data_IF_496274134373
#
_entry.id   IF_496274134373
#
_cell.length_a   1.000
_cell.length_b   1.000
_cell.length_c   1.000
_cell.angle_alpha   90.00
_cell.angle_beta   90.00
_cell.angle_gamma   90.00
#
_symmetry.space_group_name_H-M   'P 1'
#
loop_
_entity.id
_entity.type
_entity.pdbx_description
1 polymer ?
#
# COMPACT_ATOMS: atom_id res chain seq x y z
N UNK A 1 -20.55 16.20 -28.22
CA UNK A 1 -19.14 16.52 -27.95
C UNK A 1 -18.69 15.29 -27.36
N UNK A 2 -17.31 15.57 -28.36
CA UNK A 2 -16.28 14.35 -27.93
C UNK A 2 -15.56 14.80 -26.84
N UNK A 3 -16.10 14.49 -25.60
CA UNK A 3 -14.52 14.99 -24.66
C UNK A 3 -13.71 13.71 -24.76
N UNK A 4 -12.55 14.38 -25.07
CA UNK A 4 -11.02 13.39 -24.92
C UNK A 4 -11.12 12.82 -23.41
N UNK A 5 -11.29 13.61 -22.61
CA UNK A 5 -11.29 12.97 -21.26
C UNK A 5 -12.86 13.19 -20.31
N UNK A 6 -13.10 12.35 -19.86
CA UNK A 6 -14.33 11.76 -18.97
C UNK A 6 -14.08 11.91 -17.56
N UNK A 7 -14.35 12.84 -16.22
CA UNK A 7 -14.24 13.36 -15.24
C UNK A 7 -15.34 12.68 -14.02
N UNK A 8 -15.21 11.83 -13.34
CA UNK A 8 -16.19 11.75 -12.70
C UNK A 8 -16.04 11.63 -11.12
N UNK A 9 -16.45 12.15 -10.22
CA UNK A 9 -16.29 12.71 -8.90
C UNK A 9 -17.32 12.33 -8.32
N UNK A 10 -17.22 12.06 -7.00
CA UNK A 10 -18.00 11.29 -5.70
C UNK A 10 -19.34 11.49 -6.08
N UNK A 11 -19.59 10.61 -6.60
CA UNK A 11 -21.02 9.83 -7.87
C UNK A 11 -21.20 8.47 -7.19
N UNK A 12 -22.48 8.16 -7.25
CA UNK A 12 -23.30 6.87 -7.05
C UNK A 12 -23.74 6.40 -7.80
N UNK A 13 -23.11 5.11 -8.87
CA UNK A 13 -23.35 4.73 -10.20
C UNK A 13 -24.26 3.46 -10.03
N UNK A 14 -25.30 2.71 -9.58
CA UNK A 14 -26.05 1.47 -8.81
C UNK A 14 -27.19 1.14 -9.64
N UNK A 15 -26.92 0.18 -9.74
CA UNK A 15 -28.75 -0.87 -10.36
C UNK A 15 -29.04 -0.68 -11.75
N UNK A 16 -28.18 -0.50 -12.47
CA UNK A 16 -28.13 -0.25 -13.74
C UNK A 16 -27.95 -1.48 -14.15
N UNK A 17 -29.22 -1.65 -15.48
CA UNK A 17 -28.90 -3.04 -16.14
C UNK A 17 -28.40 -3.28 -17.43
N UNK A 18 -26.94 -2.77 -17.23
CA UNK A 18 -25.90 -2.67 -17.87
C UNK A 18 -24.39 -2.54 -17.44
N UNK A 19 -23.82 -2.15 -17.86
CA UNK A 19 -22.49 -1.61 -17.02
C UNK A 19 -22.44 -0.21 -16.09
N UNK A 20 -22.02 -0.34 -15.20
CA UNK A 20 -21.86 1.25 -14.10
C UNK A 20 -21.39 2.11 -15.55
N UNK A 21 -20.09 2.46 -15.16
CA UNK A 21 -19.01 3.32 -16.29
C UNK A 21 -18.66 2.54 -17.71
N UNK A 22 -19.08 3.02 -18.61
CA UNK A 22 -18.56 2.30 -20.18
C UNK A 22 -17.79 3.52 -20.89
N UNK A 23 -16.63 2.75 -20.86
CA UNK A 23 -15.82 3.96 -21.73
C UNK A 23 -15.61 3.26 -23.12
N UNK A 24 -15.37 4.00 -24.29
CA UNK A 24 -15.54 3.20 -25.87
C UNK A 24 -14.60 4.14 -26.83
N UNK A 25 -13.79 5.31 -25.95
CA UNK A 25 -13.06 6.13 -26.84
C UNK A 25 -12.59 7.24 -26.52
N UNK A 26 -12.33 7.38 -25.15
CA UNK A 26 -11.96 8.40 -24.31
C UNK A 26 -11.14 8.19 -22.66
N UNK A 27 -10.12 9.08 -22.82
CA UNK A 27 -9.99 9.01 -21.07
C UNK A 27 -10.92 9.09 -19.98
N UNK A 28 -10.77 8.10 -19.11
CA UNK A 28 -11.76 8.15 -17.70
C UNK A 28 -11.01 8.36 -16.77
N UNK A 29 -11.43 9.47 -15.35
CA UNK A 29 -10.74 10.01 -14.29
C UNK A 29 -11.99 9.50 -13.34
N UNK A 30 -11.40 8.46 -12.89
CA UNK A 30 -12.91 8.41 -11.74
C UNK A 30 -12.19 8.83 -9.95
N UNK A 31 -12.85 9.31 -9.38
CA UNK A 31 -12.43 9.85 -7.61
C UNK A 31 -13.54 9.54 -7.19
N UNK A 32 -13.52 9.05 -5.78
CA UNK A 32 -14.35 8.50 -4.63
C UNK A 32 -15.80 8.81 -4.91
N UNK A 33 -15.99 7.47 -6.16
CA UNK A 33 -17.23 7.04 -6.40
C UNK A 33 -17.79 5.53 -5.90
N UNK A 34 -18.93 5.56 -5.89
CA UNK A 34 -19.58 4.29 -5.64
C UNK A 34 -20.16 3.30 -6.94
N UNK A 35 -19.73 2.42 -7.63
CA UNK A 35 -19.76 2.01 -8.51
C UNK A 35 -20.53 0.52 -8.18
N UNK A 36 -22.10 0.35 -7.81
CA UNK A 36 -22.49 -1.19 -7.37
C UNK A 36 -23.55 -1.61 -7.86
N UNK A 37 -24.33 -2.98 -7.90
CA UNK A 37 -25.47 -3.78 -8.36
C UNK A 37 -26.04 -3.47 -9.54
N UNK A 38 -24.62 -3.46 -10.60
CA UNK A 38 -25.35 -3.32 -12.08
C UNK A 38 -25.34 -4.81 -12.96
N UNK A 39 -26.29 -4.44 -13.99
CA UNK A 39 -25.79 -5.52 -14.52
C UNK A 39 -24.98 -6.47 -15.40
N UNK A 40 -23.81 -5.78 -15.25
CA UNK A 40 -22.86 -5.99 -16.02
C UNK A 40 -21.83 -5.92 -15.09
N UNK A 41 -20.00 -5.44 -15.71
CA UNK A 41 -19.14 -5.13 -14.74
C UNK A 41 -19.27 -3.77 -13.92
N UNK A 42 -18.81 -3.14 -13.41
CA UNK A 42 -18.83 -1.82 -12.92
C UNK A 42 -18.33 -1.07 -13.47
N UNK A 43 -16.91 -0.82 -13.53
CA UNK A 43 -16.42 0.24 -15.16
C UNK A 43 -15.81 -0.76 -16.12
N UNK A 44 -16.53 -0.66 -17.24
CA UNK A 44 -15.66 -0.69 -18.82
C UNK A 44 -14.97 -0.29 -19.51
N UNK A 45 -13.94 -0.72 -19.77
CA UNK A 45 -13.64 -0.23 -20.76
C UNK A 45 -13.00 -1.13 -21.85
N UNK A 46 -13.67 -0.37 -23.18
CA UNK A 46 -13.66 -1.14 -24.61
C UNK A 46 -12.95 -0.58 -25.67
N UNK A 47 -12.45 0.64 -25.96
CA UNK A 47 -11.65 1.12 -26.70
C UNK A 47 -9.94 1.50 -26.07
N UNK A 48 -9.09 1.93 -26.95
CA UNK A 48 -7.85 2.43 -26.88
C UNK A 48 -7.97 3.89 -26.01
N UNK A 49 -9.12 4.00 -24.60
CA UNK A 49 -8.81 4.82 -23.94
C UNK A 49 -8.19 4.80 -22.60
N UNK A 50 -7.96 4.71 -21.86
CA UNK A 50 -7.07 4.91 -20.32
C UNK A 50 -8.26 4.93 -19.55
N UNK A 51 -8.11 4.27 -18.11
CA UNK A 51 -8.78 4.52 -17.20
C UNK A 51 -7.44 5.09 -15.53
N UNK A 52 -8.20 5.88 -15.19
CA UNK A 52 -7.08 5.98 -14.19
C UNK A 52 -8.43 6.51 -13.02
N UNK A 53 -8.08 5.40 -11.78
CA UNK A 53 -9.80 5.22 -10.74
C UNK A 53 -8.98 5.19 -9.22
N UNK A 54 -9.23 6.48 -8.69
CA UNK A 54 -8.56 6.28 -7.11
C UNK A 54 -9.97 6.24 -6.59
N UNK A 55 -9.80 5.81 -5.03
CA UNK A 55 -10.72 6.04 -4.12
C UNK A 55 -12.20 5.51 -4.36
N UNK A 56 -12.79 4.74 -5.15
CA UNK A 56 -13.38 3.81 -5.90
C UNK A 56 -14.07 2.76 -5.06
N UNK A 57 -15.25 2.38 -5.00
CA UNK A 57 -15.74 0.86 -4.66
C UNK A 57 -16.49 0.74 -6.04
N UNK A 58 -15.97 -0.38 -6.20
CA UNK A 58 -16.87 -1.37 -7.49
C UNK A 58 -17.02 -2.36 -6.69
N UNK A 59 -18.65 -2.72 -6.53
CA UNK A 59 -19.08 -3.59 -5.40
C UNK A 59 -20.58 -4.32 -6.49
N UNK A 60 -20.53 -5.81 -5.92
CA UNK A 60 -21.93 -6.44 -5.86
C UNK A 60 -22.34 -6.30 -7.54
N UNK A 61 -21.26 -6.34 -8.50
CA UNK A 61 -21.97 -5.95 -9.80
C UNK A 61 -21.62 -7.69 -10.38
N UNK A 62 -22.63 -7.89 -11.42
CA UNK A 62 -22.77 -9.37 -11.69
C UNK A 62 -22.09 -9.75 -13.14
N UNK A 63 -20.96 -9.14 -13.27
CA UNK A 63 -19.83 -9.28 -14.00
C UNK A 63 -18.47 -8.90 -12.98
N UNK A 64 -17.49 -8.58 -13.99
CA UNK A 64 -15.91 -7.77 -13.35
C UNK A 64 -16.19 -6.59 -12.23
N UNK A 65 -15.51 -6.29 -10.93
CA UNK A 65 -15.34 -5.13 -11.27
C UNK A 65 -15.42 -4.10 -11.63
N UNK A 66 -13.89 -4.31 -12.42
CA UNK A 66 -13.32 -3.21 -13.28
C UNK A 66 -12.67 -4.53 -14.50
N UNK A 67 -13.34 -4.01 -15.72
CA UNK A 67 -12.91 -5.03 -16.93
C UNK A 67 -12.40 -4.22 -17.92
N UNK A 68 -11.12 -4.29 -18.16
CA UNK A 68 -10.34 -3.59 -19.14
C UNK A 68 -10.23 -4.33 -20.49
N UNK A 69 -10.91 -3.93 -21.46
CA UNK A 69 -10.05 -4.62 -23.18
C UNK A 69 -9.51 -3.05 -23.54
N UNK A 70 -9.52 -1.72 -23.28
CA UNK A 70 -8.65 -1.10 -23.48
C UNK A 70 -7.30 -0.91 -23.56
N UNK A 71 -6.92 0.17 -23.70
CA UNK A 71 -5.57 0.76 -23.45
C UNK A 71 -5.47 0.53 -21.53
N UNK A 72 -3.99 1.61 -21.14
CA UNK A 72 -3.46 1.23 -19.55
C UNK A 72 -4.87 1.75 -18.37
N UNK A 73 -4.69 1.16 -17.66
CA UNK A 73 -5.35 0.89 -16.38
C UNK A 73 -4.60 1.85 -14.92
N UNK A 74 -4.76 2.34 -14.46
CA UNK A 74 -4.39 2.43 -12.87
C UNK A 74 -5.42 2.32 -11.98
N UNK A 75 -5.30 2.03 -11.12
CA UNK A 75 -6.26 1.55 -9.72
C UNK A 75 -5.17 2.31 -8.99
N UNK A 76 -5.69 2.98 -7.92
CA UNK A 76 -5.20 3.94 -6.03
C UNK A 76 -6.14 3.62 -5.63
N UNK A 77 -5.78 2.93 -4.49
CA UNK A 77 -6.46 3.14 -2.60
C UNK A 77 -8.08 2.82 -3.37
N UNK A 78 -8.58 1.77 -4.62
CA UNK A 78 -10.11 1.50 -4.68
C UNK A 78 -9.93 -0.18 -3.87
N UNK A 79 -11.88 0.16 -3.30
CA UNK A 79 -12.20 -1.06 -3.34
C UNK A 79 -13.31 -2.08 -3.86
N UNK A 80 -12.50 -3.46 -4.38
CA UNK A 80 -13.44 -3.80 -5.52
C UNK A 80 -13.57 -5.23 -4.49
N UNK A 81 -14.63 -5.40 -4.54
CA UNK A 81 -15.47 -6.82 -4.09
C UNK A 81 -16.84 -7.14 -4.38
N UNK A 82 -17.02 -8.21 -3.84
CA UNK A 82 -18.13 -9.39 -4.06
C UNK A 82 -19.01 -9.46 -5.44
N UNK A 83 -17.62 -9.27 -6.38
CA UNK A 83 -18.42 -8.88 -7.95
C UNK A 83 -18.57 -10.43 -7.96
N UNK A 84 -19.56 -10.55 -9.34
CA UNK A 84 -19.86 -12.29 -9.82
C UNK A 84 -18.43 -12.83 -10.53
N UNK A 85 -18.15 -12.38 -11.24
CA UNK A 85 -16.86 -12.62 -11.81
C UNK A 85 -15.22 -11.85 -10.79
N UNK A 86 -14.47 -11.93 -11.94
CA UNK A 86 -13.39 -11.31 -11.39
C UNK A 86 -13.32 -10.07 -10.65
N UNK A 87 -12.43 -9.74 -9.39
CA UNK A 87 -12.23 -7.87 -9.13
C UNK A 87 -11.81 -7.35 -10.14
N UNK A 88 -11.26 -7.16 -11.06
CA UNK A 88 -10.17 -6.84 -12.20
C UNK A 88 -9.75 -7.69 -13.31
N UNK A 89 -10.34 -7.35 -14.66
CA UNK A 89 -10.03 -8.08 -15.53
C UNK A 89 -9.62 -7.25 -16.40
N UNK A 90 -7.47 -7.37 -17.12
CA UNK A 90 -7.45 -6.93 -18.08
C UNK A 90 -7.76 -7.86 -19.48
N UNK A 91 -7.30 -7.46 -20.35
CA UNK A 91 -7.52 -8.20 -21.70
C UNK A 91 -6.40 -7.60 -22.99
N UNK A 92 -6.08 -6.66 -22.55
CA UNK A 92 -5.25 -6.00 -23.78
C UNK A 92 -4.20 -4.99 -23.27
N UNK A 93 -4.12 -4.42 -22.11
CA UNK A 93 -3.45 -3.37 -21.55
C UNK A 93 -2.26 -3.87 -19.97
N UNK A 94 -1.29 -2.97 -20.06
CA UNK A 94 -0.41 -2.56 -18.64
C UNK A 94 -1.73 -2.15 -17.67
N UNK A 95 -1.25 -2.70 -16.44
CA UNK A 95 -2.69 -2.34 -15.26
C UNK A 95 -1.31 -2.18 -14.49
N UNK A 96 -1.83 -0.72 -13.54
CA UNK A 96 -0.97 -0.62 -12.16
C UNK A 96 -2.22 -0.54 -11.30
N UNK A 97 -1.89 -1.32 -10.11
CA UNK A 97 -2.70 -1.62 -9.03
C UNK A 97 -1.76 -1.23 -7.72
N UNK A 98 -2.43 0.08 -7.15
CA UNK A 98 -1.62 0.92 -5.95
C UNK A 98 -2.50 0.32 -4.87
N UNK A 99 -2.69 0.06 -3.51
CA UNK A 99 -2.85 -0.04 -2.27
C UNK A 99 -4.21 -0.27 -2.19
N UNK A 100 -4.80 -1.11 -3.38
CA UNK A 100 -6.18 -1.33 -3.15
C UNK A 100 -6.58 -2.50 -2.49
N UNK A 101 -7.58 -2.75 -2.04
CA UNK A 101 -8.32 -3.68 -1.40
C UNK A 101 -9.02 -4.06 -2.59
N UNK A 102 -8.78 -5.81 -2.94
CA UNK A 102 -9.53 -6.45 -3.83
C UNK A 102 -10.12 -7.98 -3.21
N UNK A 103 -11.21 -8.25 -3.13
CA UNK A 103 -11.99 -9.35 -1.81
C UNK A 103 -13.27 -10.16 -2.33
N UNK A 104 -13.73 -10.94 -1.73
CA UNK A 104 -14.72 -11.89 -2.38
C UNK A 104 -15.42 -11.78 -3.93
N UNK A 105 -14.83 -11.71 -4.53
CA UNK A 105 -15.08 -11.45 -6.06
C UNK A 105 -15.09 -13.40 -6.05
N UNK A 106 -16.11 -13.18 -7.41
CA UNK A 106 -16.79 -14.79 -7.82
C UNK A 106 -15.79 -15.90 -8.74
N UNK A 107 -15.24 -15.06 -9.17
CA UNK A 107 -13.52 -15.60 -9.71
C UNK A 107 -12.36 -14.86 -9.20
N UNK A 108 -11.13 -14.57 -10.10
CA UNK A 108 -10.23 -14.61 -9.57
C UNK A 108 -9.81 -12.99 -8.78
N UNK A 109 -9.22 -12.12 -8.13
CA UNK A 109 -8.87 -11.29 -7.45
C UNK A 109 -8.72 -10.35 -8.74
N UNK A 110 -7.36 -10.40 -9.24
CA UNK A 110 -6.82 -9.81 -10.70
C UNK A 110 -6.98 -11.13 -11.51
N UNK A 111 -7.68 -10.58 -12.86
CA UNK A 111 -7.05 -10.98 -14.00
C UNK A 111 -6.20 -10.65 -15.21
N UNK A 112 -4.90 -10.92 -15.54
CA UNK A 112 -4.33 -10.37 -16.55
C UNK A 112 -3.85 -11.37 -17.24
N UNK A 113 -4.43 -11.53 -18.87
CA UNK A 113 -5.02 -12.42 -19.57
C UNK A 113 -4.17 -11.99 -21.17
N UNK A 114 -2.97 -11.55 -20.94
CA UNK A 114 -2.40 -10.79 -22.31
C UNK A 114 -0.68 -10.33 -22.45
N UNK A 115 -0.15 -10.61 -22.90
CA UNK A 115 1.40 -9.62 -23.35
C UNK A 115 1.77 -8.68 -22.92
N UNK A 116 1.00 -8.41 -21.27
CA UNK A 116 0.77 -6.70 -20.39
C UNK A 116 2.43 -7.28 -19.17
N UNK A 117 2.68 -6.33 -18.69
CA UNK A 117 3.21 -6.14 -17.27
C UNK A 117 2.85 -5.43 -16.89
N UNK A 118 1.70 -6.44 -15.81
CA UNK A 118 0.99 -5.92 -14.63
C UNK A 118 2.04 -5.18 -13.60
N UNK A 119 2.25 -4.24 -12.62
CA UNK A 119 2.48 -3.78 -11.68
C UNK A 119 1.47 -3.59 -10.49
N UNK A 120 1.53 -4.66 -9.28
CA UNK A 120 0.56 -4.67 -8.35
C UNK A 120 1.53 -4.36 -6.88
N UNK A 121 1.13 -3.79 -6.49
CA UNK A 121 1.62 -3.08 -5.15
C UNK A 121 1.15 -2.32 -4.57
N UNK A 122 1.46 -3.22 -3.06
CA UNK A 122 0.60 -2.30 -1.36
C UNK A 122 -1.01 -3.24 -1.44
N UNK A 123 -1.40 -4.35 -2.16
CA UNK A 123 -2.69 -4.53 -2.54
C UNK A 123 -2.92 -5.76 -1.53
N UNK A 124 -4.08 -5.56 -0.84
CA UNK A 124 -4.59 -6.40 -0.11
C UNK A 124 -6.03 -7.54 -1.18
N UNK A 125 -5.45 -8.44 -1.43
CA UNK A 125 -5.71 -9.70 -2.54
C UNK A 125 -6.39 -10.48 -1.63
N UNK A 126 -7.93 -10.65 -1.16
CA UNK A 126 -8.40 -12.26 -0.58
C UNK A 126 -9.61 -11.97 -0.61
N UNK A 127 -9.73 -13.80 0.11
CA UNK A 127 -11.25 -14.50 0.05
C UNK A 127 -12.02 -14.61 -1.50
N UNK A 128 -10.93 -14.43 -2.58
CA UNK A 128 -11.94 -14.17 -3.81
C UNK A 128 -11.74 -16.14 -4.02
N UNK A 129 -12.91 -16.43 -5.23
CA UNK A 129 -13.23 -17.78 -5.12
C UNK A 129 -12.42 -18.23 -6.46
N UNK A 130 -11.23 -17.89 -7.27
CA UNK A 130 -10.23 -18.35 -7.63
C UNK A 130 -9.20 -17.80 -7.00
N UNK A 131 -7.89 -17.70 -8.30
CA UNK A 131 -6.46 -17.21 -7.43
C UNK A 131 -6.89 -15.88 -7.00
N UNK A 132 -5.81 -15.54 -6.31
CA UNK A 132 -5.23 -14.50 -5.90
C UNK A 132 -4.92 -13.04 -7.46
N UNK A 133 -4.18 -13.68 -7.53
CA UNK A 133 -3.48 -13.10 -9.05
C UNK A 133 -3.35 -14.06 -10.24
N UNK A 134 -3.79 -13.60 -11.10
CA UNK A 134 -3.85 -15.06 -12.42
C UNK A 134 -3.35 -13.84 -13.51
N UNK A 135 -2.18 -14.71 -14.16
CA UNK A 135 -1.29 -13.42 -15.27
C UNK A 135 -0.80 -14.46 -16.33
N UNK A 136 -1.50 -14.64 -17.33
CA UNK A 136 -0.93 -15.40 -18.68
C UNK A 136 -0.28 -14.61 -19.68
N UNK A 137 0.44 -15.18 -20.36
CA UNK A 137 1.25 -14.55 -21.38
C UNK A 137 2.07 -13.14 -21.10
N UNK A 138 2.45 -12.95 -19.95
CA UNK A 138 3.16 -11.93 -18.88
C UNK A 138 4.51 -11.07 -19.43
N UNK A 139 4.90 -10.24 -19.45
CA UNK A 139 6.09 -9.20 -20.00
C UNK A 139 6.64 -8.95 -18.39
N UNK A 140 7.08 -7.65 -18.37
CA UNK A 140 7.86 -7.21 -17.39
C UNK A 140 6.74 -7.07 -15.99
N UNK A 141 6.81 -7.76 -14.99
CA UNK A 141 5.74 -7.71 -14.32
C UNK A 141 6.18 -7.59 -13.16
N UNK A 142 5.76 -6.82 -12.01
CA UNK A 142 6.07 -6.17 -10.98
C UNK A 142 4.93 -6.51 -9.59
N UNK A 143 5.20 -8.24 -8.63
CA UNK A 143 4.42 -7.64 -7.98
C UNK A 143 5.03 -7.71 -6.38
N UNK A 144 4.66 -6.61 -5.74
CA UNK A 144 5.56 -6.10 -4.45
C UNK A 144 4.44 -5.99 -3.36
N UNK A 145 4.63 -6.16 -2.57
CA UNK A 145 4.39 -5.54 -0.76
C UNK A 145 3.06 -5.65 -0.98
N UNK A 146 2.68 -7.27 -1.70
CA UNK A 146 1.07 -7.49 -1.34
C UNK A 146 1.12 -8.62 -0.27
N UNK A 147 -0.33 -8.61 0.18
CA UNK A 147 -1.10 -9.32 0.62
C UNK A 147 -2.25 -10.50 0.40
N UNK A 148 -1.71 -11.60 -0.26
CA UNK A 148 -2.63 -12.53 -1.27
C UNK A 148 -2.87 -13.70 -0.33
N UNK A 149 -4.03 -13.62 0.37
CA UNK A 149 -4.56 -14.27 1.91
C UNK A 149 -6.07 -14.97 1.23
N UNK A 150 -5.92 -16.11 1.69
CA UNK A 150 -7.19 -16.90 2.13
C UNK A 150 -8.10 -17.29 0.67
N UNK A 151 -7.05 -16.97 -0.67
CA UNK A 151 -8.19 -16.74 -1.34
C UNK A 151 -8.45 -18.76 -1.99
N UNK A 152 -9.89 -19.10 -2.22
CA UNK A 152 -10.06 -19.96 -2.08
C UNK A 152 -10.60 -21.61 -2.86
N UNK A 153 -10.42 -21.19 -4.31
CA UNK A 153 -10.57 -22.02 -5.18
C UNK A 153 -9.10 -21.78 -6.24
N UNK A 154 -7.93 -21.54 -5.97
CA UNK A 154 -6.77 -21.15 -6.78
C UNK A 154 -5.66 -20.90 -6.04
N UNK A 155 -4.50 -20.64 -6.44
CA UNK A 155 -3.12 -20.49 -5.77
C UNK A 155 -3.60 -18.94 -5.38
N UNK A 156 -2.14 -18.79 -4.40
CA UNK A 156 -2.19 -17.16 -3.98
C UNK A 156 -1.96 -16.46 -5.66
N UNK A 157 -0.74 -16.74 -6.21
CA UNK A 157 -0.29 -16.12 -7.53
C UNK A 157 -0.14 -17.70 -8.53
N UNK A 158 -0.65 -17.55 -9.85
CA UNK A 158 -0.73 -18.11 -10.51
C UNK A 158 -0.04 -17.93 -11.96
N UNK A 159 0.79 -17.81 -12.55
CA UNK A 159 1.57 -17.59 -13.97
C UNK A 159 2.10 -18.22 -15.26
N UNK A 160 1.01 -17.93 -16.41
CA UNK A 160 1.98 -19.04 -17.38
C UNK A 160 2.12 -18.01 -18.37
N UNK A 161 3.02 -18.89 -19.51
CA UNK A 161 3.70 -18.58 -20.25
C UNK A 161 4.39 -17.07 -20.21
N UNK A 162 5.26 -17.03 -19.29
CA UNK A 162 6.08 -15.33 -18.94
C UNK A 162 6.57 -15.32 -20.13
N UNK A 163 6.93 -14.28 -20.52
CA UNK A 163 7.80 -13.69 -22.21
C UNK A 163 8.88 -13.44 -21.32
N UNK A 164 9.29 -13.17 -20.42
CA UNK A 164 10.39 -12.34 -19.28
C UNK A 164 10.03 -12.49 -17.66
N UNK A 165 11.28 -12.46 -16.94
CA UNK A 165 11.41 -12.65 -15.65
C UNK A 165 10.60 -11.73 -14.90
N UNK A 166 9.54 -12.47 -14.22
CA UNK A 166 9.16 -11.56 -13.53
C UNK A 166 9.82 -10.72 -11.87
N UNK A 167 9.40 -10.02 -11.74
CA UNK A 167 10.02 -9.42 -9.98
C UNK A 167 8.78 -9.99 -9.09
N UNK A 168 9.40 -10.65 -7.78
CA UNK A 168 8.54 -10.63 -6.52
C UNK A 168 9.25 -10.46 -5.83
N UNK A 169 9.03 -9.20 -5.15
CA UNK A 169 8.83 -8.86 -3.74
C UNK A 169 8.56 -8.55 -2.88
N UNK A 170 8.86 -9.05 -1.36
CA UNK A 170 8.21 -8.20 -0.32
C UNK A 170 6.90 -8.81 -0.23
N UNK A 171 6.25 -9.86 -1.07
CA UNK A 171 4.71 -10.51 -0.69
C UNK A 171 4.59 -11.75 1.11
N UNK A 172 3.17 -11.33 1.28
CA UNK A 172 2.79 -12.56 2.09
C UNK A 172 1.71 -12.98 1.69
N UNK A 173 2.22 -14.50 1.09
CA UNK A 173 1.70 -14.99 0.25
C UNK A 173 1.09 -16.16 1.79
N UNK A 174 -0.31 -16.29 1.65
CA UNK A 174 -0.60 -17.30 2.89
C UNK A 174 -1.87 -17.85 2.75
N UNK A 175 -2.50 -19.33 3.26
CA UNK A 175 -3.75 -19.96 3.57
C UNK A 175 -4.30 -19.60 2.26
N UNK A 176 -3.81 -19.87 0.86
CA UNK A 176 -4.66 -19.92 -0.40
C UNK A 176 -4.78 -21.61 -0.61
N UNK A 177 -5.75 -21.48 -1.18
CA UNK A 177 -6.62 -23.27 -1.67
C UNK A 177 -5.22 -23.87 -1.78
N UNK A 178 -4.80 -23.70 -3.35
CA UNK A 178 -4.01 -24.51 -4.16
C UNK A 178 -2.83 -24.77 -3.41
N UNK A 179 -2.20 -23.57 -3.08
CA UNK A 179 -0.86 -23.22 -3.48
C UNK A 179 0.17 -21.71 -3.09
N UNK A 180 1.01 -21.33 -2.83
CA UNK A 180 1.64 -20.27 -2.78
C UNK A 180 1.73 -19.44 -4.45
N UNK A 181 2.44 -20.15 -4.88
CA UNK A 181 2.68 -20.15 -6.04
C UNK A 181 2.59 -21.04 -7.33
N UNK A 182 1.62 -20.62 -8.44
CA UNK A 182 1.98 -21.67 -9.89
C UNK A 182 2.88 -21.17 -10.71
N UNK A 183 3.76 -22.08 -11.49
CA UNK A 183 4.16 -21.44 -12.70
C UNK A 183 3.99 -22.51 -13.53
N UNK A 184 3.98 -22.53 -15.08
CA UNK A 184 3.93 -23.43 -15.98
C UNK A 184 5.13 -23.24 -16.35
N UNK A 185 5.42 -24.85 -17.22
CA UNK A 185 6.95 -25.26 -17.58
C UNK A 185 7.19 -24.53 -19.07
N UNK A 186 6.32 -23.92 -19.60
CA UNK A 186 6.74 -23.04 -20.40
C UNK A 186 6.88 -21.18 -19.77
N UNK A 187 7.56 -20.93 -20.48
CA UNK A 187 7.87 -19.40 -19.82
C UNK A 187 8.88 -19.15 -19.01
N UNK A 188 9.26 -17.80 -18.46
CA UNK A 188 10.30 -17.22 -18.04
C UNK A 188 9.96 -18.08 -16.17
N UNK A 189 11.49 -17.76 -15.75
CA UNK A 189 11.45 -18.08 -14.20
C UNK A 189 11.04 -16.70 -13.36
N UNK A 190 10.36 -16.65 -12.32
CA UNK A 190 10.40 -15.47 -11.90
C UNK A 190 11.28 -15.06 -10.91
N UNK A 191 11.93 -13.97 -10.64
CA UNK A 191 12.53 -13.42 -9.59
C UNK A 191 12.01 -13.41 -8.04
N UNK A 192 12.27 -13.85 -7.02
CA UNK A 192 11.50 -13.79 -5.82
C UNK A 192 12.20 -13.92 -4.74
N UNK A 193 11.84 -12.76 -3.79
CA UNK A 193 12.58 -11.53 -3.14
C UNK A 193 11.97 -11.72 -1.95
N UNK A 194 12.37 -11.17 -0.79
CA UNK A 194 11.88 -10.80 0.78
C UNK A 194 10.26 -11.56 0.92
N UNK A 195 9.76 -12.45 0.17
CA UNK A 195 8.65 -12.97 0.16
C UNK A 195 8.21 -14.19 1.21
N UNK A 196 7.38 -13.80 1.92
CA UNK A 196 6.67 -15.26 2.90
C UNK A 196 5.62 -16.38 1.89
N UNK A 197 6.13 -17.21 2.00
CA UNK A 197 5.22 -18.26 1.71
C UNK A 197 4.44 -18.94 2.77
N UNK A 198 3.51 -19.30 3.38
CA UNK A 198 2.96 -20.11 4.80
C UNK A 198 1.47 -20.44 4.10
N UNK A 199 1.56 -21.76 4.75
CA UNK A 199 0.49 -22.31 5.02
C UNK A 199 -0.62 -22.35 3.56
N UNK A 200 0.00 -22.51 2.67
CA UNK A 200 -0.73 -22.69 1.57
C UNK A 200 -0.92 -23.94 1.34
N UNK A 201 -2.49 -24.41 0.29
CA UNK A 201 -3.03 -25.81 0.35
C UNK A 201 -2.76 -26.41 1.64
N UNK A 202 -3.23 -27.54 1.30
CA UNK A 202 -3.74 -28.73 2.14
C UNK A 202 -2.11 -28.93 2.91
N UNK A 203 -1.80 -29.11 2.10
CA UNK A 203 -0.09 -29.65 2.40
C UNK A 203 1.29 -28.34 2.40
N UNK A 204 0.69 -26.88 3.15
CA UNK A 204 1.47 -26.09 2.95
C UNK A 204 2.40 -25.81 1.72
N UNK A 205 1.99 -26.29 0.44
CA UNK A 205 2.57 -25.53 -0.60
C UNK A 205 2.82 -24.54 -1.43
N UNK A 206 4.39 -24.50 -0.66
CA UNK A 206 4.96 -22.71 -1.68
C UNK A 206 4.86 -22.90 -3.02
N UNK A 207 5.45 -23.92 -3.93
CA UNK A 207 5.51 -23.76 -5.16
C UNK A 207 5.05 -25.10 -6.16
N UNK A 208 4.23 -24.94 -7.04
CA UNK A 208 3.83 -25.60 -8.12
C UNK A 208 4.67 -25.11 -9.16
N UNK A 209 5.48 -26.14 -9.98
CA UNK A 209 6.61 -25.91 -10.66
C UNK A 209 8.09 -26.06 -10.65
N UNK A 210 8.95 -25.44 -11.32
CA UNK A 210 10.28 -24.96 -10.96
C UNK A 210 10.78 -23.43 -11.08
N UNK A 211 11.31 -23.71 -9.98
CA UNK A 211 11.42 -21.83 -9.00
C UNK A 211 13.08 -21.99 -8.84
N UNK A 212 13.94 -21.59 -9.58
CA UNK A 212 15.43 -21.59 -8.92
C UNK A 212 16.15 -20.34 -8.76
N UNK A 213 15.50 -18.97 -8.76
CA UNK A 213 15.26 -18.02 -8.43
C UNK A 213 14.92 -17.34 -7.36
N UNK A 214 14.97 -18.10 -6.20
CA UNK A 214 14.11 -17.89 -5.12
C UNK A 214 15.20 -17.32 -3.96
N UNK A 215 15.29 -16.25 -3.08
CA UNK A 215 16.30 -15.92 -2.23
C UNK A 215 15.32 -15.23 -1.03
N UNK A 216 16.08 -15.05 0.19
CA UNK A 216 15.49 -14.48 1.50
C UNK A 216 14.35 -14.65 1.24
N UNK A 217 13.91 -15.62 1.50
CA UNK A 217 12.11 -15.75 1.41
C UNK A 217 11.84 -16.66 2.47
N UNK A 218 10.88 -16.78 3.21
CA UNK A 218 10.14 -17.69 4.02
C UNK A 218 9.47 -18.74 2.94
N UNK A 219 9.71 -19.93 3.31
CA UNK A 219 9.09 -21.24 2.53
C UNK A 219 8.75 -22.22 3.50
N UNK A 220 7.92 -23.23 2.98
CA UNK A 220 7.16 -24.43 3.23
C UNK A 220 8.16 -25.63 3.85
N UNK A 221 9.19 -25.83 2.84
CA UNK A 221 10.29 -26.55 3.47
C UNK A 221 11.45 -25.57 2.45
N UNK A 222 12.68 -26.44 3.14
CA UNK A 222 14.29 -26.04 2.62
C UNK A 222 14.26 -25.85 1.36
N UNK A 223 14.58 -24.78 0.56
CA UNK A 223 14.91 -24.19 -0.45
C UNK A 223 15.63 -23.69 -0.96
N UNK A 224 16.71 -23.95 -2.29
CA UNK A 224 17.78 -23.48 -2.46
C UNK A 224 17.96 -22.22 -3.10
N UNK A 225 19.15 -21.35 -2.53
CA UNK A 225 18.99 -20.25 -2.75
C UNK A 225 19.30 -19.77 -0.83
N UNK A 226 20.29 -18.01 -1.32
CA UNK A 226 20.60 -17.51 -0.47
C UNK A 226 19.49 -16.68 0.63
N UNK A 227 19.62 -16.84 1.96
CA UNK A 227 18.56 -16.60 3.03
C UNK A 227 17.51 -16.63 3.34
N UNK A 228 17.20 -18.15 2.47
CA UNK A 228 15.95 -18.64 2.33
C UNK A 228 15.45 -18.96 3.92
N UNK A 229 14.57 -19.07 4.93
CA UNK A 229 14.66 -19.70 6.19
C UNK A 229 12.79 -20.47 6.23
N UNK A 230 12.61 -21.48 6.94
CA UNK A 230 11.28 -22.14 7.24
C UNK A 230 10.72 -21.67 8.01
N UNK A 231 11.21 -20.78 9.31
CA UNK A 231 10.56 -20.61 10.39
C UNK A 231 9.42 -20.16 10.52
N UNK A 232 8.43 -19.76 11.54
CA UNK A 232 7.37 -19.48 11.54
C UNK A 232 7.39 -17.75 11.36
N UNK A 233 6.56 -17.41 10.47
CA UNK A 233 6.15 -15.62 10.63
C UNK A 233 5.89 -15.72 11.54
N UNK A 234 5.27 -16.01 12.37
CA UNK A 234 4.48 -15.48 13.83
C UNK A 234 3.49 -14.24 13.25
N UNK A 235 3.00 -14.62 12.67
CA UNK A 235 1.68 -13.78 12.29
C UNK A 235 0.98 -13.20 13.61
N UNK A 236 0.40 -12.00 13.71
CA UNK A 236 -0.34 -11.51 15.17
C UNK A 236 -1.52 -12.20 14.95
N UNK A 237 -2.47 -12.46 14.14
CA UNK A 237 -3.43 -13.31 14.08
C UNK A 237 -4.31 -13.66 12.64
N UNK A 238 -4.17 -14.53 12.02
CA UNK A 238 -4.44 -14.84 10.91
C UNK A 238 -5.90 -15.48 10.95
N UNK A 239 -6.56 -15.82 11.52
CA UNK A 239 -7.82 -15.64 11.65
C UNK A 239 -8.46 -14.99 11.79
N UNK A 240 -8.11 -13.83 12.11
CA UNK A 240 -8.56 -12.58 12.33
C UNK A 240 -8.35 -11.70 10.96
N UNK A 241 -7.64 -12.24 10.22
CA UNK A 241 -7.05 -11.83 8.98
C UNK A 241 -6.06 -10.56 9.24
N UNK A 242 -5.41 -10.72 10.51
CA UNK A 242 -4.44 -9.99 10.52
C UNK A 242 -2.57 -10.35 10.38
N UNK A 243 -2.05 -10.03 9.46
CA UNK A 243 -0.97 -10.79 9.21
C UNK A 243 -0.01 -10.21 9.29
N UNK A 244 0.10 -9.23 9.91
CA UNK A 244 1.53 -8.20 10.56
C UNK A 244 2.71 -9.26 11.41
N UNK A 245 3.84 -8.81 10.90
CA UNK A 245 4.37 -9.78 11.90
C UNK A 245 4.64 -9.52 12.94
N UNK A 246 4.66 -10.50 14.48
CA UNK A 246 5.36 -10.33 15.43
C UNK A 246 6.40 -9.46 15.56
N UNK A 247 6.81 -8.91 16.65
CA UNK A 247 8.48 -8.35 16.81
C UNK A 247 9.27 -9.88 17.00
N UNK A 248 8.49 -10.52 17.68
CA UNK A 248 9.91 -12.06 17.50
C UNK A 248 10.05 -13.06 16.72
N UNK A 249 9.17 -12.26 15.35
CA UNK A 249 9.34 -13.15 14.33
C UNK A 249 10.46 -13.54 13.87
N UNK A 250 10.80 -14.28 12.79
CA UNK A 250 12.45 -14.93 12.95
C UNK A 250 12.52 -14.01 11.40
N UNK A 251 11.34 -13.57 10.34
CA UNK A 251 11.11 -13.00 9.63
C UNK A 251 11.33 -11.51 9.75
N UNK A 252 12.04 -10.67 10.88
CA UNK A 252 12.04 -9.71 11.29
C UNK A 252 13.97 -9.44 10.94
N UNK A 253 14.13 -8.56 10.04
CA UNK A 253 15.67 -7.63 10.07
C UNK A 253 15.96 -9.49 8.95
N UNK A 254 15.55 -9.78 8.10
CA UNK A 254 15.90 -11.43 7.45
C UNK A 254 15.79 -10.83 5.93
N UNK A 255 15.47 -10.09 5.55
CA UNK A 255 15.31 -9.41 3.65
C UNK A 255 16.67 -9.17 3.47
N UNK A 256 16.60 -8.82 2.22
CA UNK A 256 17.54 -8.25 1.39
C UNK A 256 16.89 -6.68 0.76
N UNK A 257 18.12 -6.23 1.36
CA UNK A 257 17.64 -4.34 1.01
C UNK A 257 18.65 -3.71 -0.32
N UNK A 258 19.25 -4.85 -1.01
CA UNK A 258 19.64 -4.87 -2.17
C UNK A 258 18.91 -4.99 -3.36
N UNK A 259 18.89 -4.75 -4.35
CA UNK A 259 19.17 -3.22 -5.01
C UNK A 259 18.54 -2.41 -3.78
N UNK A 260 18.48 -1.26 -4.23
CA UNK A 260 17.99 -0.17 -3.00
C UNK A 260 16.27 -0.26 -2.93
N UNK A 261 15.67 -0.33 -1.70
CA UNK A 261 14.18 -0.54 -1.97
C UNK A 261 13.26 0.77 -1.00
N UNK A 262 14.25 2.03 -1.06
CA UNK A 262 14.31 2.93 0.15
C UNK A 262 12.95 3.84 -0.55
N UNK A 263 12.84 3.67 -1.97
CA UNK A 263 11.70 4.18 -2.58
C UNK A 263 10.32 3.49 -2.75
N UNK A 264 10.20 2.30 -1.80
CA UNK A 264 8.92 1.55 -1.66
C UNK A 264 8.62 1.48 -0.04
N UNK A 265 7.73 1.44 0.00
CA UNK A 265 7.06 1.24 0.93
C UNK A 265 6.27 -0.22 1.35
N UNK A 266 5.39 -0.39 2.87
CA UNK A 266 5.55 -1.71 3.06
C UNK A 266 3.88 -1.86 2.67
N UNK A 267 3.20 -2.97 3.23
CA UNK A 267 1.62 -3.25 3.03
C UNK A 267 0.55 -1.72 4.17
N UNK A 268 1.43 -0.96 4.92
CA UNK A 268 0.66 0.16 6.02
C UNK A 268 1.12 1.37 5.59
N UNK A 269 2.23 1.35 4.52
CA UNK A 269 2.26 2.59 3.80
C UNK A 269 3.67 3.19 4.95
N UNK A 270 4.25 2.69 6.00
CA UNK A 270 5.78 2.97 5.84
C UNK A 270 7.36 2.30 5.26
N UNK A 271 7.89 2.97 5.17
CA UNK A 271 9.13 2.57 4.70
C UNK A 271 9.37 1.50 5.14
N UNK A 272 9.85 0.76 3.58
CA UNK A 272 10.52 -0.82 3.04
C UNK A 272 10.89 -1.04 4.00
N UNK A 273 12.06 -0.64 4.49
CA UNK A 273 13.07 -0.68 5.17
C UNK A 273 13.32 -0.25 6.65
N UNK A 274 13.23 -0.70 7.95
CA UNK A 274 12.98 -0.16 8.90
C UNK A 274 14.59 -0.61 9.59
N UNK A 275 14.86 0.10 10.13
CA UNK A 275 16.33 -0.13 11.24
C UNK A 275 17.66 -0.66 9.80
N UNK A 276 17.51 -0.20 8.57
CA UNK A 276 18.41 -0.80 7.67
C UNK A 276 18.19 -1.95 7.30
N UNK A 277 17.75 -2.69 7.66
CA UNK A 277 17.32 -4.27 7.15
C UNK A 277 15.85 -4.71 6.56
N UNK A 278 15.10 -5.23 5.62
CA UNK A 278 14.26 -5.08 5.19
C UNK A 278 13.44 -6.54 5.95
N UNK A 279 12.14 -7.26 6.60
CA UNK A 279 11.65 -7.95 6.72
C UNK A 279 11.30 -8.53 5.64
N UNK A 280 11.16 -10.26 5.90
CA UNK A 280 10.56 -10.84 4.86
C UNK A 280 9.14 -10.60 5.21
N UNK A 281 8.21 -10.53 3.82
CA UNK A 281 7.21 -10.44 3.46
C UNK A 281 6.73 -9.05 3.22
N UNK A 282 5.00 -8.44 2.84
CA UNK A 282 4.68 -7.28 3.18
C UNK A 282 4.73 -6.11 4.11
N UNK A 283 4.96 -6.69 5.32
CA UNK A 283 4.66 -6.09 6.55
C UNK A 283 6.35 -5.90 6.73
N UNK A 284 7.01 -4.60 7.28
CA UNK A 284 7.91 -4.24 8.23
C UNK A 284 7.64 -4.06 9.63
N UNK A 285 8.16 -4.94 10.49
CA UNK A 285 8.01 -4.91 11.60
C UNK A 285 8.12 -3.51 12.59
N UNK A 286 7.42 -2.75 11.93
CA UNK A 286 7.26 -1.21 12.26
C UNK A 286 7.28 -1.02 13.81
N UNK A 287 7.99 -0.26 14.76
CA UNK A 287 7.42 0.43 16.31
C UNK A 287 7.49 1.91 16.21
N UNK A 288 6.55 2.92 15.97
CA UNK A 288 6.82 3.76 16.09
C UNK A 288 7.89 4.82 17.06
N UNK A 289 8.56 5.45 16.78
CA UNK A 289 10.24 6.05 17.06
C UNK A 289 9.08 7.68 18.07
N UNK A 290 8.09 7.80 17.75
CA UNK A 290 7.36 8.75 18.61
C UNK A 290 7.08 8.13 19.99
N UNK A 291 6.68 6.80 20.36
CA UNK A 291 6.21 6.31 21.46
C UNK A 291 7.41 5.92 22.50
N UNK A 292 7.82 7.21 22.97
CA UNK A 292 8.52 7.82 23.80
C UNK A 292 8.40 6.86 25.67
N UNK A 293 7.34 6.57 25.66
CA UNK A 293 7.27 5.79 27.06
C UNK A 293 6.98 4.70 26.96
N UNK A 294 7.81 3.75 25.28
CA UNK A 294 7.26 2.30 25.43
C UNK A 294 6.30 1.68 25.58
N UNK A 295 4.70 2.16 25.38
CA UNK A 295 3.71 1.68 25.96
C UNK A 295 3.43 1.35 24.83
N UNK A 296 3.69 1.28 23.35
CA UNK A 296 3.38 0.74 22.25
C UNK A 296 2.28 1.42 20.97
N UNK A 297 1.93 2.70 22.04
CA UNK A 297 0.55 3.81 21.55
C UNK A 297 1.65 4.91 21.64
N UNK A 298 1.63 5.78 20.51
CA UNK A 298 1.82 6.87 20.38
C UNK A 298 0.70 7.91 20.97
N UNK A 299 0.74 8.51 22.19
CA UNK A 299 -0.87 9.07 22.53
C UNK A 299 0.08 10.68 23.52
N UNK A 300 -0.90 10.86 24.20
CA UNK A 300 -0.52 11.84 24.52
C UNK A 300 0.44 11.91 25.68
N UNK A 301 0.45 11.19 26.04
CA UNK A 301 1.86 10.92 27.18
C UNK A 301 2.55 10.99 26.80
N UNK A 302 3.15 10.60 25.17
CA UNK A 302 4.32 10.85 24.51
C UNK A 302 4.31 12.09 23.95
N UNK A 303 3.36 12.67 23.81
CA UNK A 303 3.32 13.96 23.22
C UNK A 303 3.97 15.37 24.29
N UNK A 304 3.30 14.91 25.52
CA UNK A 304 3.52 15.39 26.59
C UNK A 304 4.86 15.33 27.16
N UNK A 305 6.09 14.40 26.53
CA UNK A 305 7.55 14.36 26.78
C UNK A 305 8.07 15.07 25.45
N UNK A 306 7.22 14.91 24.18
CA UNK A 306 8.11 15.80 23.07
C UNK A 306 7.63 17.12 23.13
N UNK A 307 6.88 17.61 24.00
CA UNK A 307 6.23 19.31 24.58
C UNK A 307 7.53 19.50 25.63
N UNK A 308 7.76 19.00 26.63
CA UNK A 308 8.57 19.30 27.46
C UNK A 308 10.20 19.43 27.19
N UNK A 309 10.36 18.64 25.69
CA UNK A 309 11.65 18.87 25.33
C UNK A 309 11.51 19.69 24.22
N UNK A 310 10.57 20.46 23.57
CA UNK A 310 10.13 21.27 22.74
C UNK A 310 11.45 22.44 22.78
N UNK A 311 12.06 22.72 21.21
CA UNK A 311 12.80 24.06 21.20
C UNK A 311 14.24 23.56 22.47
N UNK A 312 14.80 22.51 22.61
CA UNK A 312 16.07 22.74 23.01
C UNK A 312 16.72 21.97 21.91
N UNK A 313 18.17 21.92 22.34
CA UNK A 313 19.11 21.52 21.58
C UNK A 313 20.06 20.34 22.74
N UNK A 314 20.74 19.58 21.71
CA UNK A 314 21.90 19.01 22.48
C UNK A 314 22.96 19.52 23.52
N UNK A 315 22.42 19.23 24.44
CA UNK A 315 23.18 19.45 26.23
C UNK A 315 22.27 20.89 26.63
N UNK A 316 21.63 20.77 26.60
CA UNK A 316 20.04 22.02 27.54
C UNK A 316 19.40 21.08 28.31
N UNK A 317 19.08 21.38 29.56
CA UNK A 317 18.25 20.49 30.59
C UNK A 317 16.85 19.81 30.27
N UNK A 318 16.25 20.58 29.09
CA UNK A 318 15.43 19.56 29.16
C UNK A 318 15.46 18.71 27.20
N UNK A 319 16.44 19.08 26.93
CA UNK A 319 16.51 18.28 25.57
C UNK A 319 16.69 16.63 25.93
N UNK A 320 15.77 15.99 25.04
CA UNK A 320 15.72 14.43 25.12
C UNK A 320 15.93 14.29 23.85
N UNK A 321 17.10 13.15 23.74
CA UNK A 321 17.47 12.39 22.55
C UNK A 321 16.27 11.47 21.57
N UNK A 322 15.15 11.26 22.31
CA UNK A 322 14.44 10.35 21.91
C UNK A 322 13.21 11.36 20.90
N UNK A 323 12.80 12.85 20.92
CA UNK A 323 12.39 13.69 20.49
C UNK A 323 12.51 14.28 19.63
N UNK A 324 13.94 14.19 19.00
CA UNK A 324 15.04 14.78 18.27
C UNK A 324 14.65 13.33 16.88
N UNK A 325 13.85 13.67 16.28
CA UNK A 325 13.18 12.46 15.32
C UNK A 325 13.47 12.59 14.06
N UNK A 326 14.73 13.45 14.11
CA UNK A 326 15.24 13.93 12.76
C UNK A 326 16.87 13.49 12.83
N UNK A 327 17.40 13.53 14.11
CA UNK A 327 18.40 13.24 14.69
C UNK A 327 19.25 14.51 14.01
N UNK A 328 19.30 15.83 14.25
CA UNK A 328 19.71 17.00 13.87
C UNK A 328 19.89 17.74 14.54
N UNK A 329 19.76 17.05 16.25
CA UNK A 329 20.45 17.94 17.13
C UNK A 329 19.31 18.70 17.56
N UNK A 330 18.29 19.36 17.22
CA UNK A 330 17.30 20.12 17.65
C UNK A 330 16.15 19.78 17.89
N UNK A 331 15.00 20.22 18.85
CA UNK A 331 13.86 19.61 18.58
C UNK A 331 12.87 20.94 18.44
N UNK A 332 12.31 20.16 16.94
CA UNK A 332 11.60 21.56 16.47
C UNK A 332 10.08 21.49 15.93
N UNK A 333 9.89 21.98 15.00
CA UNK A 333 8.85 21.86 13.73
C UNK A 333 9.38 20.32 12.86
N UNK A 334 10.12 20.44 12.45
CA UNK A 334 10.18 19.16 11.96
C UNK A 334 10.81 17.55 12.32
N UNK A 335 10.87 17.72 13.89
CA UNK A 335 10.33 16.81 14.50
C UNK A 335 8.81 16.61 15.11
N UNK A 336 8.60 17.88 15.13
CA UNK A 336 6.56 17.44 15.72
C UNK A 336 6.47 16.96 14.32
N UNK A 337 6.56 17.61 12.89
CA UNK A 337 5.91 16.75 11.64
C UNK A 337 6.26 15.29 11.80
N UNK A 338 7.35 14.58 12.23
CA UNK A 338 7.27 13.18 12.02
C UNK A 338 6.58 12.53 13.12
N UNK A 339 6.66 13.22 14.56
CA UNK A 339 5.67 13.07 15.39
C UNK A 339 3.99 12.68 15.08
N UNK A 340 3.67 13.89 14.42
CA UNK A 340 2.36 13.68 13.79
C UNK A 340 2.38 12.77 12.90
N UNK A 341 2.71 12.44 12.40
CA UNK A 341 2.58 11.31 11.09
C UNK A 341 2.51 9.63 11.93
N UNK A 342 3.02 9.79 12.94
CA UNK A 342 2.54 8.78 13.75
C UNK A 342 1.78 8.72 15.26
N UNK A 343 1.05 9.96 14.94
CA UNK A 343 0.12 10.24 15.82
C UNK A 343 -1.06 9.43 16.10
N UNK A 344 -1.91 8.62 17.37
CA UNK A 344 -2.47 7.33 17.32
C UNK A 344 -1.94 6.19 17.06
N UNK A 345 -0.38 6.18 16.89
CA UNK A 345 -0.35 4.97 16.18
C UNK A 345 -0.18 3.79 17.17
N UNK A 346 -0.45 2.68 16.86
CA UNK A 346 -0.55 1.80 17.85
C UNK A 346 -0.24 0.42 17.46
N UNK A 347 -0.22 -0.77 17.45
CA UNK A 347 1.10 -2.11 16.98
C UNK A 347 -0.28 -3.18 15.81
N UNK A 348 0.02 -2.63 14.94
CA UNK A 348 -1.02 -3.56 13.93
C UNK A 348 -1.49 -4.76 14.37
N UNK A 349 -0.06 -5.16 15.10
CA UNK A 349 -0.63 -6.62 15.77
C UNK A 349 -1.34 -7.04 16.66
N UNK A 350 -1.81 -6.05 17.47
CA UNK A 350 -2.80 -5.95 18.53
C UNK A 350 -4.25 -5.42 18.08
N UNK A 351 -4.68 -4.93 17.05
CA UNK A 351 -5.15 -4.91 16.33
C UNK A 351 -6.09 -5.93 15.83
N UNK A 352 -7.02 -6.31 16.42
CA UNK A 352 -8.28 -7.73 16.28
C UNK A 352 -9.77 -7.07 15.71
N UNK A 353 -9.55 -6.97 14.38
CA UNK A 353 -11.09 -6.60 13.59
C UNK A 353 -12.24 -7.27 14.38
N UNK A 354 -12.96 -6.59 14.70
CA UNK A 354 -14.49 -7.11 15.25
C UNK A 354 -14.30 -6.50 16.80
N UNK A 355 -13.44 -6.54 17.31
CA UNK A 355 -13.33 -6.29 18.97
C UNK A 355 -12.67 -4.81 19.62
N UNK A 356 -13.78 -3.89 18.96
CA UNK A 356 -14.01 -2.44 19.25
C UNK A 356 -13.76 -2.27 20.88
N UNK A 357 -12.13 -1.86 21.52
CA UNK A 357 -12.76 -1.00 22.80
C UNK A 357 -13.38 0.21 22.73
N UNK A 358 -14.48 0.33 22.46
CA UNK A 358 -15.51 1.36 23.17
C UNK A 358 -16.09 2.11 21.65
N UNK A 359 -17.83 2.00 21.89
CA UNK A 359 -18.79 2.85 20.97
C UNK A 359 -19.13 1.98 19.72
N UNK A 360 -19.91 1.41 19.08
CA UNK A 360 -20.96 1.53 18.60
C UNK A 360 -20.84 2.15 16.98
N UNK A 361 -20.54 1.46 16.33
CA UNK A 361 -21.36 1.66 14.87
C UNK A 361 -21.46 0.56 13.44
N UNK A 362 -22.50 -0.14 13.00
CA UNK A 362 -22.63 -0.69 12.05
C UNK A 362 -21.64 -2.12 11.54
N UNK A 363 -21.98 -3.23 11.50
CA UNK A 363 -21.09 -4.24 10.56
C UNK A 363 -20.46 -4.56 9.08
N UNK A 364 -21.15 -3.25 8.89
CA UNK A 364 -21.34 -3.29 7.13
C UNK A 364 -20.47 -1.84 7.09
N UNK A 365 -19.61 -1.35 8.09
CA UNK A 365 -18.90 -0.32 7.90
C UNK A 365 -17.19 0.03 7.98
N UNK A 366 -16.65 -1.97 8.11
CA UNK A 366 -15.62 -2.06 8.72
C UNK A 366 -14.43 -1.75 7.48
N UNK A 367 -14.72 -2.26 6.71
CA UNK A 367 -13.39 -2.21 5.15
C UNK A 367 -13.32 -0.66 5.37
N UNK A 368 -14.00 0.28 5.77
CA UNK A 368 -13.73 1.88 5.41
C UNK A 368 -12.72 1.84 6.46
N UNK A 369 -13.01 1.65 7.62
CA UNK A 369 -11.86 1.77 8.68
C UNK A 369 -10.65 1.06 8.52
N UNK A 370 -10.56 0.06 8.25
CA UNK A 370 -9.48 -0.76 7.88
C UNK A 370 -8.55 0.13 6.43
N UNK A 371 -9.14 0.69 5.38
CA UNK A 371 -8.72 1.60 4.58
C UNK A 371 -8.87 3.42 5.10
N UNK A 372 -9.00 3.54 6.19
CA UNK A 372 -9.04 5.29 6.93
C UNK A 372 -7.90 4.73 7.62
N UNK A 373 -7.29 3.83 9.03
CA UNK A 373 -6.14 3.73 9.24
C UNK A 373 -4.88 3.29 8.14
N UNK A 374 -4.88 2.34 7.57
CA UNK A 374 -4.28 2.82 6.64
C UNK A 374 -3.79 3.84 5.58
N UNK A 375 -4.72 4.61 6.15
CA UNK A 375 -4.26 5.94 5.06
C UNK A 375 -4.69 7.04 6.04
N UNK A 376 -4.02 7.27 6.65
CA UNK A 376 -3.30 8.72 7.44
C UNK A 376 -3.36 9.70 6.22
N UNK A 377 -3.88 11.21 6.15
CA UNK A 377 -3.74 11.88 4.98
C UNK A 377 -2.40 12.21 4.76
N UNK A 378 -1.35 11.68 3.75
CA UNK A 378 -0.20 12.36 3.74
C UNK A 378 -0.28 13.52 3.07
N UNK A 379 -0.15 14.81 3.03
CA UNK A 379 -0.30 16.03 1.97
C UNK A 379 -0.21 15.47 0.61
N UNK A 380 -0.84 16.29 -0.61
CA UNK A 380 -1.21 16.26 -1.62
C UNK A 380 0.24 16.22 -2.71
N UNK A 381 0.72 15.07 -3.11
CA UNK A 381 1.76 14.85 -4.03
C UNK A 381 1.07 15.06 -5.30
N UNK A 382 1.81 16.53 -6.15
CA UNK A 382 1.15 16.50 -7.27
C UNK A 382 2.40 15.46 -8.36
N UNK A 383 2.00 14.88 -9.01
CA UNK A 383 2.26 14.23 -9.74
C UNK A 383 3.32 15.05 -11.06
N UNK A 384 4.69 14.75 -11.25
CA UNK A 384 5.53 15.15 -12.22
C UNK A 384 5.62 13.97 -12.72
N UNK A 385 5.34 13.59 -14.06
CA UNK A 385 5.35 12.21 -14.91
C UNK A 385 6.85 12.16 -15.00
N UNK A 386 7.23 10.97 -14.44
CA UNK A 386 8.93 10.23 -14.70
C UNK A 386 8.54 8.93 -16.04
N UNK A 387 9.12 9.64 -17.36
CA UNK A 387 9.48 8.50 -17.85
C UNK A 387 10.71 8.15 -17.94
N UNK A 388 10.66 6.74 -17.33
CA UNK A 388 11.87 6.25 -16.87
C UNK A 388 12.79 5.88 -18.27
N UNK A 389 14.06 5.92 -18.26
CA UNK A 389 15.22 6.23 -19.20
C UNK A 389 15.57 4.59 -18.90
N UNK A 390 15.14 4.14 -20.01
CA UNK A 390 15.84 2.55 -20.10
C UNK A 390 16.03 1.71 -22.04
N UNK A 391 15.91 2.49 -22.66
CA UNK A 391 16.22 1.99 -24.23
C UNK A 391 16.55 2.53 -24.83
N UNK A 392 18.11 2.59 -25.13
CA UNK A 392 18.94 3.53 -25.83
C UNK A 392 18.58 3.06 -27.20
N UNK A 393 17.64 4.29 -28.04
CA UNK A 393 17.72 4.54 -29.72
C UNK A 393 18.46 5.68 -29.57
N UNK A 394 20.03 5.43 -30.73
CA UNK A 394 20.73 6.27 -31.09
C UNK A 394 20.18 7.53 -31.77
N UNK A 395 19.28 7.92 -32.70
CA UNK A 395 18.76 8.60 -32.81
C UNK A 395 18.24 10.12 -32.49
N UNK A 396 17.94 9.98 -31.20
CA UNK A 396 16.56 11.27 -30.13
C UNK A 396 17.87 11.94 -29.81
N UNK A 397 19.24 11.61 -29.69
CA UNK A 397 19.92 12.42 -28.88
C UNK A 397 20.27 13.85 -29.37
N UNK A 398 20.05 14.12 -30.56
CA UNK A 398 20.11 15.94 -31.10
C UNK A 398 18.97 16.58 -30.70
N UNK A 399 18.06 16.18 -30.63
CA UNK A 399 17.17 17.20 -30.40
C UNK A 399 16.88 17.45 -28.86
N UNK A 400 16.93 16.73 -27.75
CA UNK A 400 17.14 16.86 -26.51
C UNK A 400 18.08 17.61 -26.12
N UNK A 401 19.40 17.77 -26.16
CA UNK A 401 20.35 18.31 -25.60
C UNK A 401 20.50 19.54 -26.39
N UNK A 402 19.44 19.85 -27.01
CA UNK A 402 19.34 21.85 -27.24
C UNK A 402 18.35 22.37 -25.96
N UNK A 403 17.60 21.57 -25.52
CA UNK A 403 16.59 21.56 -24.50
C UNK A 403 17.49 21.81 -23.09
N UNK A 404 18.29 20.83 -22.59
CA UNK A 404 18.98 20.93 -21.42
C UNK A 404 19.80 21.68 -21.05
N UNK A 405 20.58 22.85 -22.16
CA UNK A 405 21.45 23.70 -21.49
C UNK A 405 20.27 24.95 -20.85
N UNK A 406 18.75 24.71 -20.57
CA UNK A 406 18.50 26.07 -19.70
C UNK A 406 17.99 25.31 -18.11
N UNK A 407 18.36 24.45 -18.23
CA UNK A 407 17.38 23.92 -16.71
C UNK A 407 18.89 23.40 -15.77
N UNK A 408 19.53 24.44 -15.40
CA UNK A 408 20.42 24.56 -14.02
C UNK A 408 19.88 24.84 -12.59
N UNK A 409 19.63 24.65 -11.43
CA UNK A 409 19.18 24.93 -10.53
C UNK A 409 17.82 24.47 -10.16
N UNK A 410 17.42 22.86 -9.80
CA UNK A 410 16.52 22.50 -8.75
C UNK A 410 16.81 22.54 -7.61
N UNK A 411 16.42 23.66 -6.63
CA UNK A 411 16.71 22.85 -5.00
C UNK A 411 16.01 21.61 -4.94
N UNK A 412 16.68 21.00 -3.88
CA UNK A 412 15.93 19.93 -3.05
C UNK A 412 14.25 20.04 -2.33
N UNK A 413 13.62 19.95 -2.76
CA UNK A 413 11.88 19.73 -2.66
C UNK A 413 12.10 19.16 -0.88
N UNK A 414 12.01 20.35 -0.24
CA UNK A 414 11.62 20.17 1.41
C UNK A 414 10.35 20.01 1.26
N UNK A 415 9.88 18.81 2.19
CA UNK A 415 8.21 18.66 2.58
C UNK A 415 7.71 19.72 3.02
N UNK A 416 6.87 20.32 2.71
CA UNK A 416 5.99 21.32 2.41
C UNK A 416 4.86 21.10 4.00
N UNK A 417 5.73 21.50 5.56
CA UNK A 417 5.17 21.55 6.24
C UNK A 417 3.97 22.92 6.42
N UNK A 418 2.33 22.45 6.26
CA UNK A 418 1.38 23.77 6.47
C UNK A 418 1.52 23.32 8.11
N UNK A 419 1.76 25.06 8.55
CA UNK A 419 1.84 25.14 10.24
C UNK A 419 0.52 26.20 10.45
N UNK A 420 -0.26 26.17 9.51
CA UNK A 420 -1.52 26.48 9.97
C UNK A 420 -2.41 25.52 9.95
N UNK A 421 -2.27 24.52 9.22
CA UNK A 421 -3.33 23.02 9.08
C UNK A 421 -2.60 22.14 10.56
N UNK A 422 -1.86 22.48 10.74
CA UNK A 422 -1.23 21.56 11.80
C UNK A 422 -1.71 22.34 13.22
N UNK A 423 -1.68 23.40 13.13
CA UNK A 423 -2.22 24.32 13.97
C UNK A 423 -4.04 24.20 14.90
N UNK A 424 -4.75 23.87 13.54
CA UNK A 424 -5.72 23.77 13.20
C UNK A 424 -6.04 22.26 13.87
N UNK A 425 -5.81 21.31 13.69
CA UNK A 425 -5.46 19.93 14.19
C UNK A 425 -5.41 20.32 15.47
N UNK A 426 -4.27 20.84 16.28
CA UNK A 426 -3.84 20.83 17.70
C UNK A 426 -5.47 21.72 18.53
N UNK A 427 -5.91 22.30 17.62
CA UNK A 427 -7.01 23.33 18.36
C UNK A 427 -8.57 22.15 18.55
N UNK A 428 -8.47 21.57 17.09
CA UNK A 428 -9.79 20.68 17.48
C UNK A 428 -9.15 19.20 18.42
N UNK A 429 -8.19 18.80 18.25
CA UNK A 429 -7.35 18.01 19.51
C UNK A 429 -8.07 18.31 20.95
N UNK A 430 -7.95 19.66 20.81
CA UNK A 430 -7.62 20.40 22.42
C UNK A 430 -9.46 20.26 22.60
N UNK A 431 -10.13 20.17 21.77
CA UNK A 431 -11.91 20.69 22.00
C UNK A 431 -12.64 18.85 21.66
N UNK A 432 -11.77 17.79 21.71
CA UNK A 432 -12.43 16.59 21.19
C UNK A 432 -11.64 15.41 22.07
N UNK A 433 -10.45 15.91 22.74
CA UNK A 433 -9.86 14.74 23.49
C UNK A 433 -9.76 15.39 25.25
N UNK A 434 -10.66 14.85 25.74
CA UNK A 434 -10.85 15.36 27.51
C UNK A 434 -9.22 14.72 28.04
N UNK A 435 -8.61 13.94 27.66
CA UNK A 435 -7.12 13.45 28.72
C UNK A 435 -6.23 14.13 28.27
N UNK A 436 -6.25 15.41 27.56
CA UNK A 436 -5.27 16.38 26.94
C UNK A 436 -5.82 17.46 27.76
N UNK A 437 -6.65 18.00 28.37
CA UNK A 437 -7.25 18.70 29.55
C UNK A 437 -7.37 18.43 30.59
N UNK A 438 -7.45 17.14 31.29
CA UNK A 438 -6.73 16.52 32.30
C UNK A 438 -5.08 16.57 33.07
N UNK A 439 -3.90 16.46 31.86
CA UNK A 439 -2.85 16.46 31.88
C UNK A 439 -2.17 17.68 31.47
N UNK A 440 -2.36 18.54 30.72
CA UNK A 440 -1.93 19.84 30.81
C UNK A 440 -2.94 20.95 30.31
N UNK A 441 -2.52 22.07 31.64
CA UNK A 441 -3.13 23.05 31.57
C UNK A 441 -3.50 24.42 30.31
N UNK A 442 -4.60 24.37 30.14
CA UNK A 442 -4.74 25.57 28.96
C UNK A 442 -3.78 27.19 28.94
N UNK A 443 -2.87 27.31 29.61
CA UNK A 443 -2.08 28.31 29.31
C UNK A 443 -0.74 27.79 28.65
N UNK A 444 -0.46 26.84 29.25
CA UNK A 444 0.93 25.97 29.00
C UNK A 444 0.71 25.77 27.44
N UNK A 445 -0.77 25.24 26.88
CA UNK A 445 -1.27 25.10 25.92
C UNK A 445 -1.29 25.87 25.09
N UNK A 446 -1.96 26.86 25.43
CA UNK A 446 -1.82 28.51 24.36
C UNK A 446 -0.36 28.51 24.27
N UNK A 447 0.54 28.56 25.20
CA UNK A 447 1.70 28.79 25.21
C UNK A 447 2.58 27.93 23.83
N UNK A 448 2.05 26.75 24.38
CA UNK A 448 2.88 26.06 23.36
C UNK A 448 2.09 26.47 21.68
N UNK A 449 0.83 26.48 21.82
CA UNK A 449 0.18 26.65 20.49
C UNK A 449 1.28 27.97 19.66
N UNK A 450 0.97 28.98 20.69
CA UNK A 450 1.55 30.58 19.81
C UNK A 450 3.28 30.53 19.83
N UNK A 451 4.17 28.90 20.29
CA UNK A 451 5.32 28.94 20.08
C UNK A 451 5.75 27.78 18.88
N UNK A 452 4.94 27.21 17.95
CA UNK A 452 4.88 26.87 16.61
C UNK A 452 4.47 27.82 15.32
N UNK A 453 3.18 28.55 16.35
CA UNK A 453 3.27 29.89 15.44
C UNK A 453 4.04 30.78 14.87
N UNK A 454 5.34 30.74 15.72
CA UNK A 454 6.86 31.74 16.04
C UNK A 454 7.74 31.10 15.29
N UNK A 455 7.81 29.42 14.93
CA UNK A 455 8.83 29.06 14.59
C UNK A 455 8.83 29.03 13.26
N UNK A 456 8.25 29.71 12.57
CA UNK A 456 8.18 30.06 10.59
C UNK A 456 8.72 31.00 10.62
N UNK A 457 9.26 31.78 11.65
CA UNK A 457 9.73 33.31 11.70
C UNK A 457 11.64 32.81 11.87
#
# INVERSE_FOLDING_TARGET
MYSSVIDIYDTYIQNNSGYGASNYASDIIMENCLVQKNGNSGVYNGSDGTLAISYCTMSENTQDGVRNEGDSITLNQCNINKNSQNGVYTGQADITITSCLIEQNGADGIKNDNFSGPTIMGAIIRRNTGNGISCTNIQTTNIKNNWIVNNSGGYGIYISSAVTMAMMRGNTITHNATGGIYRSSSGAEPNIVNTIFYHNGSNNTTFTGTFTYVNYCRTSTTHSGSGNITNDPCFASPDANNYHLKWQSACVDKGLTTPDVNDETDIDGEDRVYNNIADLGADECYTSHADFDNNSRVNFIDYATFAKAWRTSTGQANWNAACDLKADGTIDYKDLCRFTNDWLWEPQEEQIPGVGSGSSLNPDGIAGQQMMMAMQPQPEFLTTEFLSAESLDMSVSRALAMEIESAESVEPIEDVFDVNETLDWLNELWQTDESIRESINETDWQEFLNSIKSSEQ
#
